data_IF_298102895481
#
_entry.id   IF_298102895481
#
_cell.length_a   1.000
_cell.length_b   1.000
_cell.length_c   1.000
_cell.angle_alpha   90.00
_cell.angle_beta   90.00
_cell.angle_gamma   90.00
#
_symmetry.space_group_name_H-M   'P 1'
#
loop_
_entity.id
_entity.type
_entity.pdbx_description
1 polymer ?
#
# COMPACT_ATOMS: atom_id res chain seq x y z
N UNK A 1 -23.56 -20.08 24.92
CA UNK A 1 -23.14 -20.75 23.81
C UNK A 1 -22.42 -20.12 23.34
N UNK A 2 -21.11 -21.11 22.99
CA UNK A 2 -19.75 -20.94 22.31
C UNK A 2 -19.54 -20.01 21.58
N UNK A 3 -18.87 -19.38 21.46
CA UNK A 3 -18.18 -18.94 20.21
C UNK A 3 -17.76 -20.04 19.49
N UNK A 4 -18.25 -20.13 18.42
CA UNK A 4 -17.94 -21.21 17.09
C UNK A 4 -16.86 -20.91 15.91
N UNK A 5 -17.09 -19.50 15.60
CA UNK A 5 -16.35 -18.79 14.49
C UNK A 5 -15.89 -17.74 14.83
N UNK A 6 -14.44 -17.48 14.34
CA UNK A 6 -13.83 -16.42 14.21
C UNK A 6 -13.57 -15.69 12.64
N UNK A 7 -14.01 -14.31 12.36
CA UNK A 7 -13.66 -13.76 11.05
C UNK A 7 -12.71 -12.60 11.57
N UNK A 8 -11.54 -12.88 10.87
CA UNK A 8 -10.34 -11.71 10.66
C UNK A 8 -10.84 -10.78 9.60
N UNK A 9 -10.69 -9.30 9.62
CA UNK A 9 -10.17 -8.52 8.33
C UNK A 9 -8.64 -9.32 7.98
N UNK A 10 -8.46 -8.70 6.76
CA UNK A 10 -6.83 -9.51 6.31
C UNK A 10 -5.54 -8.03 6.76
N UNK A 11 -5.88 -7.10 6.09
CA UNK A 11 -4.85 -6.35 6.28
C UNK A 11 -4.98 -5.36 6.99
N UNK A 12 -3.90 -5.34 7.88
CA UNK A 12 -3.49 -4.57 9.04
C UNK A 12 -4.01 -5.56 10.44
N UNK A 13 -4.66 -6.65 9.99
CA UNK A 13 -4.97 -7.15 11.14
C UNK A 13 -3.96 -9.00 10.74
N UNK A 14 -4.37 -9.66 10.10
CA UNK A 14 -3.49 -10.89 9.69
C UNK A 14 -2.25 -10.70 8.82
N UNK A 15 -2.14 -9.28 7.74
CA UNK A 15 -1.15 -9.07 7.39
C UNK A 15 -0.48 -7.88 7.56
N UNK A 16 0.67 -7.66 7.37
CA UNK A 16 1.36 -6.54 7.97
C UNK A 16 1.76 -5.83 6.35
N UNK A 17 0.64 -4.37 6.33
CA UNK A 17 0.75 -3.78 5.08
C UNK A 17 2.29 -2.53 5.17
N UNK A 18 2.96 -2.75 5.95
CA UNK A 18 4.09 -1.94 5.32
C UNK A 18 5.18 -3.55 5.13
N UNK A 19 4.87 -4.55 5.06
CA UNK A 19 5.98 -5.35 4.89
C UNK A 19 6.85 -5.39 3.35
N UNK A 20 5.91 -4.99 2.68
CA UNK A 20 6.24 -4.81 0.98
C UNK A 20 7.25 -4.05 0.73
N UNK A 21 6.92 -2.73 1.51
CA UNK A 21 8.26 -1.22 1.54
C UNK A 21 9.03 -2.07 2.24
N UNK A 22 8.79 -2.64 3.46
CA UNK A 22 10.48 -2.81 4.23
C UNK A 22 11.19 -4.07 3.63
N UNK A 23 10.81 -4.58 2.97
CA UNK A 23 11.41 -5.72 2.12
C UNK A 23 12.30 -4.92 1.11
N UNK A 24 11.52 -4.26 0.24
CA UNK A 24 12.02 -4.03 -0.54
C UNK A 24 13.44 -3.17 -0.35
N UNK A 25 13.14 -2.01 0.45
CA UNK A 25 14.22 -1.10 1.21
C UNK A 25 15.64 -1.82 1.51
N UNK A 26 15.38 -2.77 2.21
CA UNK A 26 16.35 -4.13 2.53
C UNK A 26 16.90 -4.66 1.48
N UNK A 27 16.63 -4.55 -0.09
CA UNK A 27 17.24 -4.76 -1.42
C UNK A 27 18.67 -3.93 -1.62
N UNK A 28 19.69 -4.66 -2.28
CA UNK A 28 20.64 -3.80 -2.70
C UNK A 28 20.37 -2.93 -3.63
N UNK A 29 21.02 -1.84 -4.00
CA UNK A 29 20.59 -0.99 -5.06
C UNK A 29 19.13 0.38 -4.52
N UNK A 30 18.78 0.05 -3.53
CA UNK A 30 17.34 1.24 -2.84
C UNK A 30 17.68 1.65 -1.67
N UNK A 31 19.08 1.91 -1.82
CA UNK A 31 19.39 3.53 -0.40
C UNK A 31 18.90 4.25 -0.71
N UNK A 32 18.14 4.97 -2.02
CA UNK A 32 17.49 6.04 -1.93
C UNK A 32 16.16 5.61 -1.21
N UNK A 33 15.75 4.52 -1.97
CA UNK A 33 14.08 4.28 -1.03
C UNK A 33 14.31 3.82 0.39
N UNK A 34 15.09 3.29 0.62
CA UNK A 34 15.52 3.01 2.21
C UNK A 34 15.18 4.07 3.18
N UNK A 35 15.44 5.66 2.81
CA UNK A 35 15.07 6.42 3.61
C UNK A 35 13.64 7.41 3.18
N UNK A 36 12.65 6.61 2.36
CA UNK A 36 11.50 7.04 2.25
C UNK A 36 10.13 5.91 2.38
N UNK A 37 11.08 4.66 2.45
CA UNK A 37 9.88 3.69 2.90
C UNK A 37 9.17 3.54 4.00
N UNK A 38 9.78 4.67 5.22
CA UNK A 38 8.00 4.11 6.36
C UNK A 38 7.45 5.35 5.80
N UNK A 39 7.79 6.87 5.52
CA UNK A 39 6.44 7.33 4.73
C UNK A 39 5.67 7.19 3.64
N UNK A 40 6.36 5.89 2.83
CA UNK A 40 5.71 5.29 1.37
C UNK A 40 4.55 4.23 2.15
N UNK A 41 4.95 3.57 3.28
CA UNK A 41 4.11 2.75 3.85
C UNK A 41 2.52 3.14 4.02
N UNK A 42 3.48 4.29 5.03
CA UNK A 42 2.09 5.07 5.56
C UNK A 42 1.00 5.83 4.79
N UNK A 43 1.80 6.30 3.99
CA UNK A 43 0.96 7.50 2.95
C UNK A 43 0.12 6.21 1.50
N UNK A 44 0.63 5.40 1.56
CA UNK A 44 0.00 4.46 0.34
C UNK A 44 -0.72 3.61 1.42
N UNK A 45 -0.94 3.22 2.30
CA UNK A 45 -2.02 2.42 3.43
C UNK A 45 -3.31 3.61 3.38
N UNK A 46 -2.67 4.83 3.74
CA UNK A 46 -3.42 5.86 3.88
C UNK A 46 -4.89 6.38 3.03
N UNK A 47 -3.95 6.34 1.71
CA UNK A 47 -4.11 6.26 0.43
C UNK A 47 -5.22 5.36 0.01
N UNK A 48 -4.98 4.00 0.08
CA UNK A 48 -5.63 3.03 -0.68
C UNK A 48 -7.34 2.91 0.33
N UNK A 49 -6.75 3.29 1.70
CA UNK A 49 -8.20 3.27 2.51
C UNK A 49 -9.18 5.06 1.86
N UNK A 50 -8.71 5.86 1.56
CA UNK A 50 -9.32 7.29 1.33
C UNK A 50 -9.77 6.72 0.28
N UNK A 51 -8.95 5.81 -0.81
CA UNK A 51 -9.77 6.13 -2.00
C UNK A 51 -10.84 5.21 -2.55
N UNK A 52 -10.69 3.74 -1.25
CA UNK A 52 -11.91 2.72 -1.19
C UNK A 52 -13.00 3.90 -0.61
N UNK A 53 -13.33 4.41 0.03
CA UNK A 53 -14.37 4.95 1.12
C UNK A 53 -14.54 6.28 -0.21
N UNK A 54 -13.92 7.16 -0.50
CA UNK A 54 -14.63 8.02 -1.55
C UNK A 54 -15.37 7.34 -2.75
N UNK A 55 -14.46 6.37 -3.11
CA UNK A 55 -15.01 5.69 -4.32
C UNK A 55 -16.34 4.97 -4.01
N UNK A 56 -16.50 4.48 -2.89
CA UNK A 56 -17.81 3.82 -2.26
C UNK A 56 -19.13 5.05 -2.12
N UNK A 57 -18.64 6.41 -1.74
CA UNK A 57 -19.32 7.26 -1.86
C UNK A 57 -20.57 7.98 -2.97
N UNK A 58 -18.95 7.76 -3.79
CA UNK A 58 -19.85 8.43 -5.25
C UNK A 58 -20.30 7.49 -6.12
N UNK A 59 -20.52 6.34 -5.46
CA UNK A 59 -20.92 4.97 -6.65
C UNK A 59 -19.51 4.44 -7.77
N UNK A 60 -18.69 4.91 -7.58
CA UNK A 60 -17.32 4.53 -8.78
C UNK A 60 -16.74 3.49 -8.24
N UNK A 61 -17.34 2.51 -7.77
CA UNK A 61 -16.45 1.21 -7.39
C UNK A 61 -15.76 0.38 -8.62
N UNK A 62 -14.60 -0.02 -8.04
CA UNK A 62 -13.20 -0.31 -8.79
C UNK A 62 -12.47 -1.58 -8.28
N UNK A 63 -11.39 -2.11 -8.46
CA UNK A 63 -11.44 -3.48 -8.04
C UNK A 63 -9.84 -2.81 -7.22
N UNK A 64 -10.11 -3.68 -5.75
CA UNK A 64 -9.19 -3.51 -4.59
C UNK A 64 -7.50 -2.82 -5.29
N UNK A 65 -6.77 -3.74 -6.84
CA UNK A 65 -5.69 -3.72 -6.73
C UNK A 65 -5.46 -2.71 -7.59
N UNK A 66 -6.44 -2.13 -8.51
CA UNK A 66 -6.73 -0.49 -9.13
C UNK A 66 -6.38 0.39 -7.89
N UNK A 67 -6.88 0.60 -7.18
CA UNK A 67 -7.16 1.28 -6.21
C UNK A 67 -6.01 1.40 -4.96
N UNK A 68 -4.76 0.11 -5.20
CA UNK A 68 -3.70 -0.12 -4.49
C UNK A 68 -2.57 0.54 -5.14
N UNK A 69 -2.80 0.33 -6.78
CA UNK A 69 -1.76 1.12 -7.71
C UNK A 69 -1.91 2.46 -7.58
N UNK A 70 -2.95 3.16 -7.43
CA UNK A 70 -3.60 4.48 -7.21
C UNK A 70 -2.65 5.07 -6.13
N UNK A 71 -3.13 4.11 -4.85
CA UNK A 71 -2.33 4.97 -3.73
C UNK A 71 -0.80 5.00 -3.50
N UNK A 72 -0.12 3.78 -4.39
CA UNK A 72 1.01 3.66 -4.39
C UNK A 72 2.12 4.80 -5.30
N UNK A 73 1.16 5.02 -6.47
CA UNK A 73 1.74 6.37 -7.64
C UNK A 73 1.57 7.53 -6.61
N UNK A 74 0.99 7.62 -5.90
CA UNK A 74 0.33 9.21 -5.23
C UNK A 74 1.50 9.38 -3.76
N UNK A 75 1.92 7.95 -3.22
CA UNK A 75 2.56 7.98 -1.85
C UNK A 75 4.39 8.09 -2.52
N UNK A 76 4.35 7.29 -4.19
CA UNK A 76 5.64 7.38 -4.67
C UNK A 76 6.21 9.28 -4.88
N UNK A 77 4.96 9.82 -5.47
CA UNK A 77 5.36 11.27 -6.11
C UNK A 77 4.94 12.09 -4.76
N UNK A 78 4.23 11.85 -3.72
CA UNK A 78 4.47 12.68 -2.13
C UNK A 78 5.98 12.66 -2.01
N UNK A 79 6.69 11.33 -2.09
CA UNK A 79 8.22 11.31 -1.77
C UNK A 79 8.83 11.64 -2.97
N UNK A 80 8.72 11.83 -3.60
CA UNK A 80 9.64 12.75 -5.14
C UNK A 80 10.38 11.36 -5.35
N UNK A 81 9.93 10.11 -5.59
CA UNK A 81 10.12 8.89 -6.60
C UNK A 81 9.23 8.49 -7.64
N UNK A 82 8.61 9.59 -7.95
CA UNK A 82 7.98 9.13 -8.91
C UNK A 82 8.40 9.15 -9.87
N UNK A 83 8.07 8.09 -11.30
CA UNK A 83 9.12 7.19 -11.71
C UNK A 83 10.02 6.91 -11.99
N UNK A 84 10.30 6.25 -11.02
CA UNK A 84 11.27 4.65 -10.72
C UNK A 84 10.12 3.49 -10.88
N UNK A 85 9.99 3.07 -11.98
CA UNK A 85 8.90 2.41 -12.51
C UNK A 85 9.50 1.09 -12.47
N UNK A 86 11.12 0.56 -11.61
CA UNK A 86 11.34 -0.70 -11.46
C UNK A 86 10.87 -0.87 -9.74
N UNK A 87 11.03 0.43 -8.95
CA UNK A 87 10.85 0.41 -7.87
C UNK A 87 9.23 0.34 -7.58
N UNK A 88 8.71 1.06 -8.16
CA UNK A 88 7.02 0.59 -8.73
C UNK A 88 6.55 -0.75 -8.45
N UNK A 89 7.16 -1.51 -9.97
CA UNK A 89 7.05 -2.70 -10.25
C UNK A 89 7.24 -3.41 -9.11
N UNK A 90 8.52 -3.45 -8.72
CA UNK A 90 9.11 -4.27 -7.06
C UNK A 90 7.74 -4.29 -5.95
N UNK A 91 6.82 -3.07 -5.80
CA UNK A 91 6.50 -2.65 -4.88
C UNK A 91 4.97 -3.84 -5.01
N UNK A 92 4.67 -4.24 -5.96
CA UNK A 92 3.25 -4.69 -6.73
C UNK A 92 3.45 -5.87 -6.73
N UNK A 93 4.87 -6.49 -6.89
CA UNK A 93 5.12 -7.98 -6.34
C UNK A 93 4.21 -8.71 -5.38
#
# INVERSE_FOLDING_TARGET
MPITTCIFDAYGTLFDVAAAARAAASEPGRENFARHWPAIAEKWRLKQLQYTWLRAVMGEHIGFWQITQDGLDWALESEGLLGDADLRERLLQ
#
